data_IF_243176137245
#
_entry.id   IF_243176137245
#
_cell.length_a   1.000
_cell.length_b   1.000
_cell.length_c   1.000
_cell.angle_alpha   90.00
_cell.angle_beta   90.00
_cell.angle_gamma   90.00
#
_symmetry.space_group_name_H-M   'P 1'
#
loop_
_entity.id
_entity.type
_entity.pdbx_description
1 polymer ?
#
# COMPACT_ATOMS: atom_id res chain seq x y z
N UNK A 1 -5.71 -17.43 13.99
CA UNK A 1 -5.13 -15.80 13.13
C UNK A 1 -4.91 -15.13 14.35
N UNK A 2 -5.56 -14.85 15.01
CA UNK A 2 -5.93 -13.93 16.30
C UNK A 2 -4.76 -13.73 17.24
N UNK A 3 -4.86 -15.02 17.72
CA UNK A 3 -3.76 -15.90 18.21
C UNK A 3 -2.37 -15.77 18.26
N UNK A 4 -2.01 -15.85 16.79
CA UNK A 4 -0.46 -15.86 16.12
C UNK A 4 -0.45 -13.96 15.92
N UNK A 5 -1.20 -13.19 15.52
CA UNK A 5 -1.13 -12.01 15.61
C UNK A 5 -0.66 -11.24 16.91
N UNK A 6 -1.34 -11.95 17.97
CA UNK A 6 -0.83 -11.47 19.36
C UNK A 6 0.16 -11.94 19.87
N UNK A 7 0.92 -13.45 19.65
CA UNK A 7 2.30 -13.68 19.90
C UNK A 7 3.07 -12.96 19.44
N UNK A 8 2.37 -11.97 18.10
CA UNK A 8 3.88 -11.66 17.11
C UNK A 8 4.15 -10.18 18.06
N UNK A 9 3.43 -9.47 19.05
CA UNK A 9 3.61 -8.29 19.94
C UNK A 9 3.00 -6.99 18.80
N UNK A 10 2.91 -7.05 18.30
CA UNK A 10 3.16 -6.28 17.00
C UNK A 10 1.36 -5.46 16.85
N UNK A 11 1.16 -4.17 17.31
CA UNK A 11 -0.56 -3.67 17.36
C UNK A 11 -1.10 -4.35 16.04
N UNK A 12 -2.10 -4.84 16.36
CA UNK A 12 -3.33 -5.73 14.97
C UNK A 12 -4.35 -5.03 15.44
N UNK A 13 -5.09 -4.74 14.01
CA UNK A 13 -6.25 -4.19 14.15
C UNK A 13 -7.04 -5.51 13.29
N UNK A 14 -8.14 -5.73 13.79
CA UNK A 14 -9.50 -6.35 12.72
C UNK A 14 -9.86 -5.39 12.23
N UNK A 15 -10.13 -5.67 11.14
CA UNK A 15 -11.29 -4.75 9.77
C UNK A 15 -11.99 -6.01 9.39
N UNK A 16 -13.29 -5.72 9.26
CA UNK A 16 -14.31 -6.62 8.89
C UNK A 16 -14.09 -5.88 7.01
N UNK A 17 -14.09 -6.95 6.06
CA UNK A 17 -14.53 -6.56 4.51
C UNK A 17 -15.99 -6.17 4.33
N UNK A 18 -17.12 -6.43 5.45
CA UNK A 18 -18.20 -5.06 4.82
C UNK A 18 -18.36 -3.66 5.40
N UNK A 19 -17.15 -3.15 6.25
CA UNK A 19 -17.13 -2.20 6.62
C UNK A 19 -16.36 -1.23 4.86
N UNK A 20 -15.94 -1.74 4.21
CA UNK A 20 -15.68 -1.64 2.82
C UNK A 20 -16.87 -0.84 2.06
N UNK A 21 -18.17 -1.02 2.33
CA UNK A 21 -19.44 -0.84 1.62
C UNK A 21 -19.83 0.62 2.32
N UNK A 22 -19.23 1.10 3.69
CA UNK A 22 -19.49 2.33 4.71
C UNK A 22 -18.96 3.28 3.96
N UNK A 23 -18.07 3.39 3.23
CA UNK A 23 -16.51 3.74 2.97
C UNK A 23 -17.25 5.13 2.32
N UNK A 24 -17.16 6.73 2.39
CA UNK A 24 -17.53 7.50 1.67
C UNK A 24 -16.42 7.45 0.36
N UNK A 25 -17.35 7.88 -0.89
CA UNK A 25 -16.87 7.70 -2.24
C UNK A 25 -15.57 8.58 -2.58
N UNK A 26 -15.29 9.62 -1.55
CA UNK A 26 -14.10 10.52 -1.72
C UNK A 26 -12.97 9.70 -1.54
N UNK A 27 -12.69 8.34 -0.67
CA UNK A 27 -11.40 8.09 -0.98
C UNK A 27 -11.16 7.77 -1.82
N UNK A 28 -11.37 7.72 -3.69
CA UNK A 28 -10.62 7.82 -4.77
C UNK A 28 -10.41 9.49 -5.13
N UNK A 29 -10.70 10.10 -4.75
CA UNK A 29 -9.94 11.58 -5.17
C UNK A 29 -8.80 11.69 -4.33
N UNK A 30 -7.66 12.25 -5.04
CA UNK A 30 -6.19 12.30 -4.38
C UNK A 30 -6.85 12.75 -3.10
N UNK A 31 -6.59 12.94 -2.09
CA UNK A 31 -6.22 13.31 -0.74
C UNK A 31 -5.87 15.06 -1.02
N UNK A 32 -6.07 16.19 -0.27
CA UNK A 32 -5.66 17.37 -0.61
C UNK A 32 -3.93 17.22 -0.40
N UNK A 33 -3.20 17.57 -1.78
CA UNK A 33 -1.91 17.22 -1.75
C UNK A 33 -1.34 18.16 -0.38
N UNK A 34 -0.71 17.27 0.72
CA UNK A 34 -0.33 18.47 1.55
C UNK A 34 0.68 19.35 0.86
N UNK A 35 0.22 20.59 -0.15
CA UNK A 35 1.18 21.60 -0.16
C UNK A 35 2.28 22.06 0.72
N UNK A 36 3.04 20.84 0.88
CA UNK A 36 4.45 21.53 1.46
C UNK A 36 4.81 22.59 0.86
N UNK A 37 5.65 23.08 1.13
CA UNK A 37 6.30 24.80 0.51
C UNK A 37 6.58 24.36 -0.69
N UNK A 38 6.21 24.66 -1.83
CA UNK A 38 6.97 24.22 -3.41
C UNK A 38 8.17 24.10 -2.78
N UNK A 39 8.61 23.42 -2.87
CA UNK A 39 10.45 23.36 -3.04
C UNK A 39 11.04 23.77 -3.78
N UNK A 40 11.91 25.28 -3.90
CA UNK A 40 12.25 26.00 -4.46
C UNK A 40 13.01 25.36 -6.12
N UNK A 41 12.37 25.43 -7.28
CA UNK A 41 13.32 24.35 -8.40
C UNK A 41 14.61 24.28 -7.69
N UNK A 42 15.83 23.38 -8.23
CA UNK A 42 17.10 23.44 -7.88
C UNK A 42 17.69 24.28 -8.60
N UNK A 43 17.21 24.99 -9.68
CA UNK A 43 17.46 26.81 -10.28
C UNK A 43 17.40 27.93 -8.73
N UNK A 44 15.85 27.67 -8.72
CA UNK A 44 16.09 29.16 -7.92
C UNK A 44 16.63 28.74 -6.44
N UNK A 45 17.29 27.51 -6.05
CA UNK A 45 17.83 27.54 -5.03
C UNK A 45 19.10 27.88 -5.41
N UNK A 46 19.92 27.56 -6.33
CA UNK A 46 20.86 28.18 -6.70
C UNK A 46 21.14 29.41 -6.56
N UNK A 47 20.26 29.98 -7.08
CA UNK A 47 20.04 31.63 -7.78
C UNK A 47 19.79 32.55 -6.22
N UNK A 48 19.83 31.90 -5.18
CA UNK A 48 18.86 32.38 -3.68
C UNK A 48 21.08 31.98 -3.11
N UNK A 49 21.52 31.00 -3.07
CA UNK A 49 22.34 30.82 -2.55
C UNK A 49 23.63 31.82 -3.27
N UNK A 50 23.94 31.83 -4.54
CA UNK A 50 24.67 32.74 -5.40
C UNK A 50 24.36 34.09 -4.63
N UNK A 51 23.19 34.44 -4.73
CA UNK A 51 22.61 35.99 -4.61
C UNK A 51 22.88 35.99 -3.04
N UNK A 52 22.93 35.52 -1.62
CA UNK A 52 23.34 35.47 -0.55
C UNK A 52 24.93 35.39 -0.33
N UNK A 53 25.36 35.02 -1.06
CA UNK A 53 26.80 34.61 -0.93
C UNK A 53 27.87 36.42 -1.75
N UNK A 54 27.19 36.81 -2.27
CA UNK A 54 27.31 37.91 -2.84
C UNK A 54 26.54 39.16 -1.52
N UNK A 55 25.56 39.06 -1.49
CA UNK A 55 25.47 39.59 0.13
C UNK A 55 25.79 39.53 1.03
N UNK A 56 26.77 38.41 1.28
CA UNK A 56 27.52 38.30 2.54
C UNK A 56 29.00 38.74 2.03
N UNK A 57 29.33 38.59 1.17
CA UNK A 57 30.70 39.66 0.72
C UNK A 57 30.57 41.01 0.41
N UNK A 58 29.51 41.66 0.56
CA UNK A 58 29.13 42.83 0.97
C UNK A 58 28.85 43.31 1.95
N UNK A 59 28.63 42.60 2.89
CA UNK A 59 28.41 42.65 4.32
C UNK A 59 29.41 42.67 5.13
N UNK A 60 30.44 42.04 4.56
CA UNK A 60 31.78 41.52 5.26
C UNK A 60 32.86 43.13 4.81
N UNK A 61 32.12 44.45 5.64
CA UNK A 61 33.17 45.68 5.86
C UNK A 61 32.14 46.57 6.83
N UNK A 62 31.51 46.17 7.39
CA UNK A 62 30.80 46.99 8.69
C UNK A 62 29.98 46.25 9.70
N UNK A 63 30.82 45.49 10.77
CA UNK A 63 30.56 45.19 12.30
C UNK A 63 30.44 46.47 13.09
N UNK A 64 29.62 46.42 13.70
CA UNK A 64 29.42 47.17 15.10
C UNK A 64 27.95 46.88 15.50
N UNK A 65 27.84 46.52 16.79
CA UNK A 65 27.05 46.54 17.77
C UNK A 65 25.19 46.95 17.70
N UNK A 66 24.61 46.29 18.55
CA UNK A 66 23.97 45.96 20.27
C UNK A 66 22.95 45.23 20.30
N UNK A 67 22.72 44.31 20.86
CA UNK A 67 22.31 43.83 22.19
C UNK A 67 20.60 43.76 21.85
N UNK A 68 19.79 42.44 22.26
CA UNK A 68 18.26 42.65 22.15
C UNK A 68 18.17 41.34 22.98
N UNK A 69 17.65 41.08 23.77
CA UNK A 69 16.79 40.09 24.78
C UNK A 69 15.18 39.18 23.82
N UNK A 70 14.73 38.69 24.05
CA UNK A 70 13.66 37.92 24.34
C UNK A 70 13.16 36.50 24.51
N UNK A 71 12.90 35.73 25.21
CA UNK A 71 12.09 34.70 24.84
C UNK A 71 10.67 34.71 25.05
N UNK A 72 9.73 33.74 24.06
CA UNK A 72 9.13 32.81 25.06
C UNK A 72 8.81 31.45 24.13
N UNK A 73 8.49 30.13 24.98
CA UNK A 73 7.54 30.27 26.13
C UNK A 73 6.78 29.34 25.65
N UNK A 74 6.65 27.93 25.75
CA UNK A 74 5.43 26.71 26.02
C UNK A 74 4.88 26.65 24.61
N UNK A 75 4.56 25.50 23.97
CA UNK A 75 3.80 24.07 24.84
C UNK A 75 3.44 22.91 24.00
N UNK A 76 3.86 21.77 24.52
CA UNK A 76 3.40 20.62 24.25
C UNK A 76 1.66 20.53 24.76
N UNK A 77 1.24 20.32 23.46
CA UNK A 77 -0.33 19.59 23.77
C UNK A 77 -0.42 18.02 23.93
N UNK A 78 0.00 17.50 24.88
CA UNK A 78 -0.89 16.24 24.94
C UNK A 78 -2.65 16.72 24.36
N UNK A 79 -2.76 15.37 23.32
CA UNK A 79 -4.21 15.20 22.94
C UNK A 79 -4.31 13.90 23.46
N UNK A 80 -5.55 13.80 24.42
CA UNK A 80 -5.97 12.34 25.20
C UNK A 80 -5.98 11.50 24.02
N UNK A 81 -5.56 10.22 24.20
CA UNK A 81 -6.13 9.03 23.26
C UNK A 81 -7.62 8.58 24.15
N UNK A 82 -8.21 8.83 22.83
CA UNK A 82 -9.57 8.41 22.82
C UNK A 82 -10.00 6.58 22.94
N UNK A 83 -10.83 6.22 23.96
CA UNK A 83 -10.52 5.00 23.96
C UNK A 83 -10.99 3.57 22.97
N UNK A 84 -10.27 2.72 22.91
CA UNK A 84 -10.08 1.35 22.14
C UNK A 84 -11.60 1.36 22.08
N UNK A 85 -11.67 1.34 20.76
CA UNK A 85 -13.18 0.77 20.07
C UNK A 85 -13.24 -0.22 20.46
N UNK A 86 -14.31 -0.84 21.27
CA UNK A 86 -14.41 -2.07 21.04
C UNK A 86 -14.55 -3.20 19.97
N UNK A 87 -14.45 -4.76 19.37
CA UNK A 87 -14.87 -5.03 18.43
C UNK A 87 -16.12 -5.38 18.17
N UNK A 88 -16.35 -4.07 17.37
CA UNK A 88 -18.52 -4.36 17.05
C UNK A 88 -18.29 -5.18 16.11
N UNK A 89 -19.40 -6.20 16.32
CA UNK A 89 -19.38 -7.77 15.59
C UNK A 89 -20.25 -7.15 14.58
N UNK A 90 -19.92 -7.80 13.08
CA UNK A 90 -20.57 -7.58 11.70
C UNK A 90 -22.33 -7.42 12.08
N UNK A 91 -22.67 -6.54 11.31
CA UNK A 91 -23.90 -5.99 11.15
C UNK A 91 -24.69 -7.01 9.90
N UNK A 92 -25.42 -8.08 10.61
CA UNK A 92 -26.04 -9.38 9.19
C UNK A 92 -26.38 -8.17 8.24
N UNK A 93 -26.84 -6.99 8.33
CA UNK A 93 -27.46 -6.61 7.06
C UNK A 93 -26.30 -6.17 5.88
N UNK A 94 -25.44 -5.76 6.45
CA UNK A 94 -24.18 -5.79 5.71
C UNK A 94 -23.60 -6.95 5.21
N UNK A 95 -23.02 -8.19 5.82
CA UNK A 95 -22.89 -9.28 5.24
C UNK A 95 -23.43 -9.53 4.51
N UNK A 96 -25.08 -9.67 4.46
CA UNK A 96 -26.18 -9.88 3.56
C UNK A 96 -26.22 -9.06 2.21
N UNK A 97 -25.53 -7.93 2.31
CA UNK A 97 -25.24 -7.32 0.90
C UNK A 97 -24.08 -7.03 0.20
N UNK A 98 -23.18 -7.47 0.78
CA UNK A 98 -21.84 -7.88 0.28
C UNK A 98 -21.82 -8.81 -0.44
N UNK A 99 -22.48 -10.32 0.03
CA UNK A 99 -23.23 -11.43 -0.19
C UNK A 99 -23.35 -11.17 -1.78
N UNK A 100 -24.45 -10.25 -1.97
CA UNK A 100 -25.19 -9.98 -2.51
C UNK A 100 -24.48 -9.50 -4.03
N UNK A 101 -23.21 -8.62 -3.18
CA UNK A 101 -22.75 -8.06 -4.80
C UNK A 101 -21.92 -8.94 -4.96
N UNK A 102 -21.03 -10.04 -3.99
CA UNK A 102 -20.26 -11.24 -4.90
C UNK A 102 -21.35 -12.11 -5.69
N UNK A 103 -22.33 -12.58 -5.31
CA UNK A 103 -23.40 -13.43 -6.06
C UNK A 103 -23.84 -12.62 -7.56
N UNK A 104 -24.03 -11.35 -7.31
CA UNK A 104 -24.33 -10.56 -8.47
C UNK A 104 -23.29 -10.56 -9.67
N UNK A 105 -21.99 -10.59 -9.22
CA UNK A 105 -20.57 -10.71 -10.25
C UNK A 105 -20.74 -12.45 -10.53
N UNK A 106 -21.53 -12.68 -11.64
CA UNK A 106 -21.31 -13.58 -12.88
C UNK A 106 -20.03 -14.19 -12.74
N UNK A 107 -19.01 -13.85 -12.65
CA UNK A 107 -17.90 -14.98 -12.86
C UNK A 107 -16.80 -14.80 -11.57
N UNK A 108 -16.16 -15.67 -11.67
CA UNK A 108 -14.65 -15.73 -10.65
C UNK A 108 -14.00 -14.36 -10.62
N UNK A 109 -13.43 -14.35 -12.18
CA UNK A 109 -12.62 -13.03 -12.27
C UNK A 109 -13.56 -11.62 -11.48
N UNK A 110 -14.66 -11.49 -11.75
CA UNK A 110 -14.83 -10.29 -11.46
C UNK A 110 -15.09 -10.40 -10.12
N UNK A 111 -15.12 -11.73 -9.33
CA UNK A 111 -15.36 -11.86 -8.00
C UNK A 111 -13.76 -11.54 -7.06
N UNK A 112 -13.17 -11.68 -7.43
CA UNK A 112 -11.80 -11.66 -7.28
C UNK A 112 -11.50 -10.39 -7.44
N UNK A 113 -11.51 -9.68 -8.82
CA UNK A 113 -11.25 -8.01 -8.63
C UNK A 113 -12.20 -7.27 -8.03
N UNK A 114 -13.39 -7.90 -7.74
CA UNK A 114 -14.42 -6.97 -6.24
C UNK A 114 -13.97 -7.43 -4.98
N UNK A 115 -13.51 -8.52 -4.63
CA UNK A 115 -12.14 -8.72 -3.67
C UNK A 115 -11.14 -7.35 -3.51
N UNK A 116 -10.33 -7.77 -4.08
CA UNK A 116 -8.69 -7.30 -4.20
C UNK A 116 -9.24 -5.57 -3.85
N UNK A 117 -10.15 -5.08 -5.29
CA UNK A 117 -10.80 -3.44 -4.85
C UNK A 117 -10.96 -3.34 -3.69
N UNK A 118 -12.26 -3.92 -3.00
CA UNK A 118 -13.03 -3.96 -1.59
C UNK A 118 -11.54 -3.73 -0.60
N UNK A 119 -10.89 -4.99 -0.45
CA UNK A 119 -9.54 -5.00 0.37
C UNK A 119 -8.30 -3.88 0.37
N UNK A 120 -8.29 -3.27 -0.92
CA UNK A 120 -7.51 -2.06 -0.94
C UNK A 120 -7.81 -0.82 -0.71
N UNK A 121 -9.30 -0.64 -0.84
CA UNK A 121 -10.11 0.32 -0.24
C UNK A 121 -9.88 0.76 1.06
N UNK A 122 -10.33 -0.52 2.09
CA UNK A 122 -10.70 -0.67 3.06
C UNK A 122 -8.74 -0.87 4.23
N UNK A 123 -8.12 -1.02 3.61
CA UNK A 123 -6.66 -0.96 3.76
C UNK A 123 -5.80 0.72 3.53
N UNK A 124 -6.58 1.20 2.75
CA UNK A 124 -5.93 2.42 2.66
C UNK A 124 -6.90 3.82 3.18
N UNK A 125 -8.44 3.29 3.66
CA UNK A 125 -9.24 3.90 4.59
C UNK A 125 -8.79 3.62 5.50
N UNK A 126 -8.23 2.47 6.28
CA UNK A 126 -7.51 2.33 7.89
C UNK A 126 -6.72 2.98 8.01
N UNK A 127 -5.31 3.55 7.21
CA UNK A 127 -4.64 3.97 7.04
C UNK A 127 -4.67 6.05 7.43
N UNK A 128 -5.63 6.30 6.26
CA UNK A 128 -6.33 7.79 6.81
C UNK A 128 -6.53 7.83 8.18
N UNK A 129 -7.70 6.88 8.64
CA UNK A 129 -8.30 7.05 10.02
C UNK A 129 -7.54 7.11 11.22
N UNK A 130 -6.36 6.40 10.88
CA UNK A 130 -5.33 6.38 11.92
C UNK A 130 -4.32 7.37 11.87
N UNK A 131 -3.85 7.87 10.61
CA UNK A 131 -3.12 8.93 10.04
C UNK A 131 -1.63 8.19 10.09
N UNK A 132 -1.46 7.07 9.03
CA UNK A 132 -0.37 6.50 8.67
C UNK A 132 -0.26 6.68 7.33
N UNK A 133 0.96 7.65 7.15
CA UNK A 133 0.82 7.91 5.60
C UNK A 133 1.58 6.80 4.66
N UNK A 134 2.11 5.87 5.46
CA UNK A 134 2.77 4.31 4.54
C UNK A 134 2.10 3.21 5.07
N UNK A 135 1.76 2.20 3.75
CA UNK A 135 1.45 0.99 3.89
C UNK A 135 2.34 0.30 3.03
N UNK A 136 2.70 -0.89 3.97
CA UNK A 136 3.96 -1.87 3.76
C UNK A 136 2.97 -3.42 3.15
N UNK A 137 2.77 -3.52 1.95
CA UNK A 137 1.99 -5.12 1.32
C UNK A 137 2.88 -6.19 1.46
N UNK A 138 2.84 -6.78 0.87
CA UNK A 138 3.16 -8.72 1.16
C UNK A 138 3.79 -9.14 -0.27
N UNK A 139 3.35 -8.03 -1.16
CA UNK A 139 3.58 -8.72 -2.52
C UNK A 139 4.81 -9.05 -2.70
N UNK A 140 5.02 -10.37 -3.11
CA UNK A 140 6.28 -10.86 -3.73
C UNK A 140 6.60 -10.60 -4.59
N UNK A 141 7.83 -10.68 -5.48
CA UNK A 141 7.99 -10.94 -7.39
C UNK A 141 7.02 -11.60 -7.85
N UNK A 142 6.84 -13.16 -7.23
CA UNK A 142 6.09 -13.97 -8.10
C UNK A 142 4.66 -13.41 -8.19
N UNK A 143 4.07 -12.74 -6.94
CA UNK A 143 2.89 -12.19 -7.03
C UNK A 143 2.45 -10.73 -8.12
N UNK A 144 3.53 -10.00 -8.23
CA UNK A 144 3.67 -9.14 -8.85
C UNK A 144 3.65 -9.32 -10.23
N UNK A 145 4.48 -10.36 -10.84
CA UNK A 145 4.21 -11.25 -11.82
C UNK A 145 2.86 -11.38 -12.37
N UNK A 146 2.63 -12.06 -11.79
CA UNK A 146 0.82 -12.80 -11.56
C UNK A 146 0.16 -11.34 -12.12
N UNK A 147 0.51 -10.96 -11.33
CA UNK A 147 -0.92 -9.86 -11.04
C UNK A 147 -0.19 -8.48 -12.46
N UNK A 148 0.99 -8.23 -13.08
CA UNK A 148 1.22 -7.92 -14.21
C UNK A 148 0.33 -8.01 -15.57
N UNK A 149 0.75 -10.22 -15.64
CA UNK A 149 0.22 -10.53 -16.88
C UNK A 149 -1.74 -10.67 -16.92
N UNK A 150 -2.15 -10.77 -15.53
CA UNK A 150 -3.17 -11.10 -15.24
C UNK A 150 -3.86 -9.62 -15.60
N UNK A 151 -3.47 -8.55 -15.55
CA UNK A 151 -3.80 -6.80 -15.83
C UNK A 151 -3.23 -6.70 -17.44
N UNK A 152 -2.63 -6.78 -18.24
CA UNK A 152 -2.46 -7.42 -19.43
C UNK A 152 -3.54 -8.35 -20.02
N UNK A 153 -3.87 -9.47 -19.50
CA UNK A 153 -4.91 -10.02 -19.90
C UNK A 153 -6.15 -9.38 -19.74
N UNK A 154 -6.60 -8.84 -19.00
CA UNK A 154 -8.09 -7.92 -18.41
C UNK A 154 -8.05 -6.85 -19.55
N UNK A 155 -6.98 -6.11 -20.66
CA UNK A 155 -6.79 -5.04 -20.65
C UNK A 155 -6.10 -4.02 -20.40
N UNK A 156 -5.72 -3.95 -18.85
CA UNK A 156 -5.25 -3.02 -17.96
C UNK A 156 -4.02 -2.30 -18.27
N UNK A 157 -3.51 -2.42 -19.37
CA UNK A 157 -1.69 -2.22 -19.39
C UNK A 157 -1.82 -0.29 -19.31
N UNK A 158 -2.60 0.51 -18.88
CA UNK A 158 -2.17 1.88 -18.67
C UNK A 158 -2.00 2.01 -17.35
N UNK A 159 -2.81 1.35 -16.38
CA UNK A 159 -1.93 1.20 -14.84
C UNK A 159 -0.70 0.58 -14.42
N UNK A 160 -0.30 -0.33 -15.36
CA UNK A 160 0.82 -1.60 -14.99
C UNK A 160 1.87 -0.80 -14.60
N UNK A 161 2.59 0.09 -14.56
CA UNK A 161 3.74 0.63 -14.13
C UNK A 161 3.35 1.23 -12.44
N UNK A 162 2.06 1.68 -12.38
CA UNK A 162 1.77 2.39 -10.92
C UNK A 162 1.35 0.76 -10.14
N UNK A 163 0.81 -0.28 -10.60
CA UNK A 163 0.44 -1.67 -10.04
C UNK A 163 1.87 -2.81 -9.67
N UNK A 164 3.06 -2.73 -10.43
CA UNK A 164 3.75 -3.40 -10.20
C UNK A 164 4.99 -2.72 -9.90
N UNK A 165 5.33 -1.32 -9.76
CA UNK A 165 6.06 -0.55 -9.30
C UNK A 165 6.36 -0.77 -7.93
N UNK A 166 7.55 0.08 -7.73
CA UNK A 166 7.75 -0.20 -5.68
C UNK A 166 7.02 0.65 -5.13
N UNK A 167 6.68 1.30 -5.50
CA UNK A 167 5.50 2.40 -4.71
C UNK A 167 4.18 2.94 -5.79
N UNK A 168 3.29 3.03 -5.09
CA UNK A 168 2.18 3.67 -5.19
C UNK A 168 1.61 4.75 -4.50
N UNK A 169 1.56 5.85 -5.13
CA UNK A 169 1.08 7.04 -5.09
C UNK A 169 -0.39 7.76 -5.41
N UNK A 170 -1.24 7.09 -6.09
CA UNK A 170 -2.23 7.55 -6.55
C UNK A 170 -3.67 7.35 -5.40
N UNK A 171 -3.42 7.30 -4.14
CA UNK A 171 -3.80 7.95 -3.12
C UNK A 171 -3.63 9.06 -2.45
N UNK A 172 -2.78 9.57 -2.71
CA UNK A 172 -1.84 11.30 -2.49
C UNK A 172 -1.83 11.17 -0.97
N UNK A 173 -2.90 10.60 -0.12
CA UNK A 173 -1.92 11.13 1.37
C UNK A 173 -1.54 9.44 2.08
N UNK A 174 -1.81 8.41 1.57
CA UNK A 174 -0.93 7.11 1.59
C UNK A 174 -0.18 6.88 1.02
N UNK A 175 0.97 6.37 0.56
CA UNK A 175 1.93 6.04 0.18
C UNK A 175 1.78 4.04 0.43
N UNK A 176 1.17 3.35 -1.33
CA UNK A 176 1.53 2.08 -0.61
C UNK A 176 3.36 1.74 -1.69
N UNK A 177 3.45 0.58 -0.64
CA UNK A 177 4.92 0.33 -0.98
C UNK A 177 5.32 -1.46 -0.90
N UNK A 178 5.87 -1.48 -1.61
CA UNK A 178 5.84 -3.41 -2.19
C UNK A 178 7.62 -3.42 -1.66
N UNK A 179 7.94 -3.51 -0.44
CA UNK A 179 9.01 -4.35 0.11
C UNK A 179 9.81 -5.24 -0.51
N UNK A 180 8.94 -6.20 -0.65
CA UNK A 180 9.35 -8.02 -0.74
C UNK A 180 9.37 -8.33 -2.53
N UNK A 181 8.87 -7.27 -3.30
CA UNK A 181 8.59 -7.28 -4.69
C UNK A 181 10.18 -7.95 -5.36
N UNK A 182 11.07 -8.10 -4.76
CA UNK A 182 12.42 -8.55 -5.19
C UNK A 182 12.49 -9.38 -5.01
N UNK A 183 11.69 -10.48 -4.09
CA UNK A 183 12.21 -11.76 -3.95
C UNK A 183 10.61 -12.57 -4.49
N UNK A 184 11.49 -13.70 -4.60
CA UNK A 184 10.17 -14.77 -5.59
C UNK A 184 9.86 -15.51 -3.96
N UNK A 185 8.02 -16.06 -3.76
CA UNK A 185 7.80 -16.68 -3.11
C UNK A 185 8.46 -17.55 -2.93
N UNK A 186 9.53 -18.94 -3.59
CA UNK A 186 10.07 -19.47 -2.89
C UNK A 186 11.06 -19.02 -1.78
N UNK A 187 11.88 -17.83 -2.30
CA UNK A 187 12.78 -17.25 -1.56
C UNK A 187 12.17 -16.78 0.09
N UNK A 188 11.11 -16.50 0.07
CA UNK A 188 10.50 -15.80 1.11
C UNK A 188 9.81 -17.49 2.15
N UNK A 189 9.86 -17.96 1.22
CA UNK A 189 8.98 -19.22 1.91
C UNK A 189 10.54 -20.18 2.84
N UNK A 190 11.66 -19.95 1.91
CA UNK A 190 12.79 -20.54 2.48
C UNK A 190 13.26 -19.82 3.84
N UNK A 191 13.07 -18.37 3.47
CA UNK A 191 13.85 -17.23 4.63
C UNK A 191 12.48 -17.55 5.99
N UNK A 192 11.11 -18.07 5.67
CA UNK A 192 10.65 -17.93 6.91
C UNK A 192 10.92 -18.93 7.60
N UNK A 193 11.37 -20.22 6.70
CA UNK A 193 11.96 -21.68 7.49
C UNK A 193 12.86 -21.87 7.91
N UNK A 194 14.11 -21.43 7.26
CA UNK A 194 15.30 -21.15 8.21
C UNK A 194 15.17 -19.89 9.33
N UNK A 195 14.53 -18.88 9.15
CA UNK A 195 14.41 -18.15 10.76
C UNK A 195 13.02 -18.13 11.42
N UNK A 196 12.90 -19.39 11.47
CA UNK A 196 11.62 -19.62 12.19
C UNK A 196 10.60 -18.63 11.90
N UNK A 197 10.33 -18.37 11.33
CA UNK A 197 8.96 -17.08 10.84
C UNK A 197 7.88 -17.84 10.64
N UNK A 198 6.20 -17.26 12.01
CA UNK A 198 5.49 -18.07 11.77
C UNK A 198 4.34 -17.51 10.47
N UNK A 199 4.26 -18.27 9.48
CA UNK A 199 3.83 -18.85 8.59
C UNK A 199 2.04 -18.77 8.63
N UNK A 200 1.18 -18.30 7.90
CA UNK A 200 -0.23 -18.85 7.86
C UNK A 200 -0.52 -18.88 6.23
N UNK A 201 -1.09 -19.43 5.73
CA UNK A 201 -2.25 -20.32 4.70
C UNK A 201 -3.16 -20.05 5.07
N UNK A 202 -3.72 -18.78 3.86
CA UNK A 202 -5.23 -18.10 3.82
C UNK A 202 -5.39 -19.27 2.36
N UNK A 203 -7.23 -19.79 2.77
CA UNK A 203 -7.42 -20.25 1.69
C UNK A 203 -8.10 -19.36 0.57
N UNK A 204 -7.71 -19.90 -0.55
CA UNK A 204 -8.54 -19.26 -1.93
C UNK A 204 -10.23 -18.88 -1.77
N UNK A 205 -10.67 -17.59 -1.86
CA UNK A 205 -12.00 -17.65 -2.15
C UNK A 205 -12.60 -18.61 -2.53
N UNK A 206 -12.73 -19.41 -3.42
CA UNK A 206 -12.89 -20.97 -4.27
C UNK A 206 -13.07 -21.68 -3.93
N UNK A 207 -13.31 -22.44 -2.59
CA UNK A 207 -13.40 -24.21 -2.43
C UNK A 207 -13.83 -24.61 -3.13
N UNK A 208 -14.83 -24.54 -4.04
CA UNK A 208 -15.84 -24.96 -4.65
C UNK A 208 -14.70 -25.59 -5.83
N UNK A 209 -14.49 -26.84 -6.59
CA UNK A 209 -14.13 -27.46 -7.77
C UNK A 209 -15.01 -27.34 -8.60
N UNK A 210 -16.19 -26.95 -8.44
CA UNK A 210 -17.58 -26.46 -9.77
C UNK A 210 -16.64 -25.17 -10.53
N UNK A 211 -16.47 -24.52 -10.45
CA UNK A 211 -16.40 -23.07 -10.76
C UNK A 211 -15.20 -23.07 -12.00
N UNK A 212 -15.83 -22.42 -13.12
CA UNK A 212 -14.52 -22.31 -13.97
C UNK A 212 -13.26 -21.19 -13.08
N UNK A 213 -12.08 -21.39 -13.77
CA UNK A 213 -11.03 -20.94 -12.69
C UNK A 213 -11.36 -19.46 -13.30
N UNK A 214 -10.86 -18.41 -12.37
CA UNK A 214 -10.29 -17.13 -12.82
C UNK A 214 -9.15 -16.87 -13.68
N UNK A 215 -9.63 -15.64 -14.04
CA UNK A 215 -8.20 -15.52 -14.83
C UNK A 215 -7.06 -15.54 -14.09
N UNK A 216 -6.95 -14.51 -12.83
CA UNK A 216 -5.56 -14.65 -11.76
C UNK A 216 -5.33 -16.30 -11.51
N UNK A 217 -5.95 -17.15 -11.19
CA UNK A 217 -5.52 -18.95 -11.22
C UNK A 217 -5.15 -19.36 -12.17
N UNK A 218 -5.60 -19.01 -13.66
CA UNK A 218 -4.92 -19.16 -15.09
C UNK A 218 -3.92 -19.19 -15.22
N UNK A 219 -3.51 -17.54 -14.66
CA UNK A 219 -2.31 -16.81 -14.96
C UNK A 219 -1.02 -17.13 -14.17
N UNK A 220 -1.85 -17.74 -12.95
CA UNK A 220 -0.70 -18.31 -11.84
C UNK A 220 -0.05 -19.90 -12.00
N UNK A 221 -1.33 -20.35 -12.66
CA UNK A 221 -1.08 -21.38 -13.53
C UNK A 221 0.07 -21.82 -14.12
N UNK A 222 -0.25 -20.99 -15.29
CA UNK A 222 0.62 -20.68 -16.01
C UNK A 222 2.00 -20.36 -15.97
N UNK A 223 2.19 -19.05 -14.95
CA UNK A 223 3.68 -18.78 -14.56
C UNK A 223 4.34 -19.71 -13.51
N UNK A 224 3.55 -20.93 -12.54
CA UNK A 224 3.91 -21.69 -12.06
C UNK A 224 4.44 -22.95 -12.82
N UNK A 225 4.14 -22.97 -12.99
CA UNK A 225 4.28 -24.39 -14.50
C UNK A 225 5.83 -24.07 -15.34
N UNK A 226 5.61 -22.80 -16.14
CA UNK A 226 6.45 -22.43 -16.83
C UNK A 226 7.75 -21.87 -16.15
N UNK A 227 7.43 -21.63 -14.68
CA UNK A 227 9.11 -21.24 -13.44
C UNK A 227 9.48 -23.15 -13.64
N UNK A 228 8.74 -23.85 -13.63
CA UNK A 228 8.88 -25.08 -13.43
C UNK A 228 10.12 -25.82 -14.24
N UNK A 229 9.79 -25.60 -15.83
CA UNK A 229 10.33 -26.02 -16.59
C UNK A 229 11.16 -24.84 -17.06
N UNK A 230 11.10 -23.74 -17.04
CA UNK A 230 12.21 -22.76 -17.21
C UNK A 230 12.67 -21.95 -15.68
N UNK A 231 13.53 -21.99 -15.06
CA UNK A 231 13.94 -21.24 -14.08
C UNK A 231 14.18 -20.01 -14.43
N UNK A 232 14.15 -19.03 -14.24
CA UNK A 232 14.01 -17.56 -14.36
C UNK A 232 12.74 -16.85 -15.17
N UNK A 233 11.78 -17.72 -15.56
CA UNK A 233 10.48 -17.27 -16.27
C UNK A 233 9.97 -15.76 -14.96
N UNK A 234 9.45 -15.91 -14.27
CA UNK A 234 8.60 -15.10 -13.06
C UNK A 234 10.11 -13.71 -13.36
N UNK A 235 11.15 -14.34 -13.16
CA UNK A 235 11.79 -12.69 -13.21
C UNK A 235 12.38 -11.42 -14.62
N UNK A 236 12.05 -12.43 -15.66
CA UNK A 236 11.83 -12.59 -16.58
C UNK A 236 10.66 -11.47 -16.93
N UNK A 237 9.57 -11.93 -17.32
CA UNK A 237 8.28 -11.44 -17.45
C UNK A 237 8.19 -10.06 -16.53
N UNK A 238 8.78 -10.16 -15.02
CA UNK A 238 8.84 -8.88 -14.31
C UNK A 238 9.63 -7.90 -14.98
N UNK A 239 10.76 -8.42 -15.27
CA UNK A 239 11.71 -7.48 -15.80
C UNK A 239 11.37 -6.84 -17.57
N UNK A 240 10.56 -7.80 -18.33
CA UNK A 240 10.08 -6.69 -19.44
C UNK A 240 8.49 -6.35 -19.66
N UNK A 241 7.99 -6.11 -18.09
CA UNK A 241 6.85 -5.65 -17.96
C UNK A 241 7.01 -4.11 -16.98
N UNK A 242 7.97 -3.87 -16.24
CA UNK A 242 8.72 -2.84 -15.78
C UNK A 242 9.28 -1.49 -17.11
#
# INVERSE_FOLDING_TARGET
>A
METLLQATGFPYHLVHLEEALQLPPSILQPGPERSGPSHPSYKEAVDSFIQQQQQQQQQQRQQDRDSGTSLPGHSAQDTPAGPLGTPRLPDTAQSQELLRSFEAAGTATAREELLETLRTHLIVQTARDRGYAKVMTGESLTRVAVKLLTNLSLGRGAFLAVDTGFTDQRHGDVMVVRPMRDYTAKEIAFYNRFFGVPTVTVPPLFTKRREKPSIHQLVERFLLGLQEEFPSTISTVYRYGE
#
